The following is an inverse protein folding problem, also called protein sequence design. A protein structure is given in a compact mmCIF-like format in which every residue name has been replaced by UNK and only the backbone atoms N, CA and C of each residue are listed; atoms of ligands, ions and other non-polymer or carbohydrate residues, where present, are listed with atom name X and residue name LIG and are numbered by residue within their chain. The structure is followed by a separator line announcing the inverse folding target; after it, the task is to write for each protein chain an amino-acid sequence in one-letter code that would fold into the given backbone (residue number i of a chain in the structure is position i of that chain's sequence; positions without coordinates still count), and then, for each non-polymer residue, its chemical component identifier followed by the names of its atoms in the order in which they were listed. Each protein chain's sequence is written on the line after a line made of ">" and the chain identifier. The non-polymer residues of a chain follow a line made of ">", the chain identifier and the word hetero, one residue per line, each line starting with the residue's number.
data_IF_858934109882
#
_entry.id   IF_858934109882
#
_cell.length_a   1.000
_cell.length_b   1.000
_cell.length_c   1.000
_cell.angle_alpha   90.00
_cell.angle_beta   90.00
_cell.angle_gamma   90.00
#
_symmetry.space_group_name_H-M   'P 1'
#
loop_
_entity.id
_entity.type
_entity.pdbx_description
1 polymer ?
#
# COMPACT_ATOMS: atom_id res chain seq x y z
N UNK A 1 -12.06 3.08 7.30
CA UNK A 1 -12.27 1.97 7.39
C UNK A 1 -10.69 1.09 7.79
N UNK A 2 -9.94 1.45 7.06
CA UNK A 2 -8.89 0.88 6.99
C UNK A 2 -7.88 1.22 8.66
N UNK A 3 -8.14 2.34 9.30
CA UNK A 3 -7.36 3.44 10.48
C UNK A 3 -8.20 2.49 11.59
N UNK A 4 -9.21 2.19 11.93
CA UNK A 4 -9.73 1.62 13.13
C UNK A 4 -9.38 0.55 12.89
N UNK A 5 -9.75 -0.33 11.81
CA UNK A 5 -9.14 -1.84 11.88
C UNK A 5 -7.74 -2.07 12.36
N UNK A 6 -6.75 -1.35 11.96
CA UNK A 6 -4.97 -1.61 13.06
C UNK A 6 -5.24 -0.88 13.79
N UNK A 7 -5.59 0.13 14.37
CA UNK A 7 -5.97 0.34 15.86
C UNK A 7 -6.64 -0.99 16.95
N UNK A 8 -8.12 -0.96 16.10
CA UNK A 8 -8.63 -2.59 16.98
C UNK A 8 -7.59 -3.53 16.66
N UNK A 9 -6.84 -4.63 15.85
CA UNK A 9 -6.10 -5.33 16.09
C UNK A 9 -4.90 -5.00 16.80
N UNK A 10 -4.25 -3.84 17.06
CA UNK A 10 -3.01 -3.45 17.76
C UNK A 10 -3.27 -3.02 19.14
N UNK A 11 -4.79 -2.78 19.95
CA UNK A 11 -5.09 -2.85 20.44
C UNK A 11 -4.78 -3.84 21.55
N UNK A 12 -5.01 -5.01 21.19
CA UNK A 12 -4.45 -6.57 21.78
C UNK A 12 -3.40 -7.25 21.71
N UNK A 13 -2.18 -5.91 21.44
CA UNK A 13 -0.87 -6.30 21.35
C UNK A 13 -0.32 -7.58 20.05
N UNK A 14 -0.81 -7.23 19.36
CA UNK A 14 -0.48 -7.69 17.72
C UNK A 14 -0.47 -6.69 16.95
N UNK A 15 0.49 -6.80 15.91
CA UNK A 15 0.86 -5.79 14.86
C UNK A 15 0.08 -6.06 13.63
N UNK A 16 -0.68 -5.36 12.96
CA UNK A 16 -0.96 -5.23 11.95
C UNK A 16 -0.17 -5.24 10.45
N UNK A 17 -0.36 -5.80 9.34
CA UNK A 17 -0.16 -5.57 8.42
C UNK A 17 -0.53 -4.80 7.01
N UNK A 18 -0.57 -3.54 6.52
CA UNK A 18 -1.01 -3.26 5.79
C UNK A 18 -0.41 -3.54 4.13
N UNK A 19 -2.00 -3.88 3.26
CA UNK A 19 -1.21 -3.98 1.87
C UNK A 19 -2.27 -4.13 1.34
N UNK A 20 -2.02 -3.83 -0.30
CA UNK A 20 -0.55 -4.28 -0.63
C UNK A 20 -0.23 -2.75 -1.06
N UNK A 21 0.83 -2.54 -1.10
CA UNK A 21 1.72 -0.87 -1.57
C UNK A 21 2.24 -1.12 -2.64
N UNK A 22 1.94 -0.71 -3.59
CA UNK A 22 0.98 0.43 -3.91
C UNK A 22 0.31 -0.32 -5.31
N UNK A 23 -0.95 0.24 -5.52
CA UNK A 23 -1.30 0.13 -7.29
C UNK A 23 -1.30 -1.59 -7.67
N UNK A 24 -2.11 -2.39 -6.81
CA UNK A 24 -2.37 -3.58 -7.16
C UNK A 24 -3.78 -3.54 -7.08
N UNK A 25 -4.60 -3.13 -8.14
CA UNK A 25 -5.50 -3.06 -8.71
C UNK A 25 -6.15 -3.82 -9.64
N UNK A 26 -5.46 -5.15 -10.08
CA UNK A 26 -5.72 -6.02 -11.13
C UNK A 26 -4.94 -7.30 -10.72
N UNK A 27 -5.57 -8.29 -10.84
CA UNK A 27 -4.59 -10.04 -10.87
C UNK A 27 -4.37 -10.50 -11.93
N UNK A 28 -4.82 -10.11 -13.12
CA UNK A 28 -4.42 -10.26 -14.14
C UNK A 28 -2.63 -9.96 -14.41
N UNK A 29 -1.67 -11.01 -14.45
CA UNK A 29 -0.11 -10.75 -14.25
C UNK A 29 0.53 -10.02 -13.41
N UNK A 30 -0.55 -9.69 -12.26
CA UNK A 30 -0.07 -8.83 -10.87
C UNK A 30 1.87 -8.86 -10.56
N UNK A 31 2.09 -10.29 -11.02
CA UNK A 31 3.10 -10.42 -10.54
C UNK A 31 4.62 -9.94 -11.60
N UNK A 32 4.06 -9.21 -12.83
CA UNK A 32 4.57 -9.27 -13.73
C UNK A 32 4.32 -7.26 -15.01
N UNK A 33 3.07 -7.17 -14.37
CA UNK A 33 2.95 -5.85 -15.07
C UNK A 33 3.28 -4.80 -14.27
N UNK A 34 3.19 -3.50 -15.23
CA UNK A 34 3.62 -2.18 -14.58
C UNK A 34 2.50 -1.19 -14.76
N UNK A 35 1.97 -1.00 -13.22
CA UNK A 35 0.83 0.10 -13.29
C UNK A 35 1.39 1.62 -13.79
N UNK A 36 1.38 2.01 -15.10
CA UNK A 36 1.78 3.18 -15.33
C UNK A 36 0.42 4.18 -15.04
N UNK A 37 0.97 5.24 -14.00
CA UNK A 37 0.03 6.20 -13.76
C UNK A 37 1.11 7.57 -13.11
N UNK A 38 0.31 8.71 -13.35
CA UNK A 38 1.27 10.30 -13.26
C UNK A 38 1.01 10.21 -11.43
N UNK A 39 2.06 11.10 -11.05
CA UNK A 39 1.82 11.57 -9.88
C UNK A 39 1.01 12.17 -8.90
N UNK A 40 0.12 13.02 -9.53
CA UNK A 40 -0.99 13.09 -8.86
C UNK A 40 -2.11 12.04 -9.06
N UNK A 41 -2.20 11.36 -9.58
CA UNK A 41 -3.02 10.32 -9.70
C UNK A 41 -3.11 9.27 -8.54
N UNK A 42 -1.45 9.26 -8.74
CA UNK A 42 -1.00 8.39 -7.11
C UNK A 42 -0.93 8.16 -6.02
N UNK A 43 -0.99 10.17 -5.65
CA UNK A 43 -1.00 10.59 -4.42
C UNK A 43 -2.53 10.75 -3.75
N UNK A 44 -3.30 11.44 -5.01
CA UNK A 44 -4.69 11.81 -4.57
C UNK A 44 -5.66 10.04 -4.27
N UNK A 45 -5.30 9.38 -5.24
CA UNK A 45 -6.17 8.22 -5.01
C UNK A 45 -5.49 7.12 -4.34
N UNK A 46 -4.38 6.74 -5.02
CA UNK A 46 -4.18 5.19 -4.44
C UNK A 46 -3.07 4.90 -3.54
N UNK A 47 -2.45 6.60 -3.36
CA UNK A 47 -1.72 6.48 -1.61
C UNK A 47 -2.28 7.22 -0.58
N UNK A 48 -3.35 8.08 -0.83
CA UNK A 48 -4.14 8.38 0.37
C UNK A 48 -4.27 7.62 0.78
N UNK A 49 -5.10 6.63 0.59
CA UNK A 49 -5.63 5.55 1.91
C UNK A 49 -4.56 5.20 2.83
N UNK A 50 -3.39 4.62 2.52
CA UNK A 50 -2.27 4.35 2.58
C UNK A 50 -1.71 5.17 3.62
N UNK A 51 -1.67 6.71 3.18
CA UNK A 51 -1.13 7.98 3.81
C UNK A 51 -1.54 8.06 5.17
N UNK A 52 -3.18 8.05 4.99
CA UNK A 52 -4.06 7.81 6.12
C UNK A 52 -4.09 7.05 7.08
N UNK A 53 -3.31 5.58 6.84
CA UNK A 53 -3.70 4.62 8.04
C UNK A 53 -2.38 4.70 8.79
N UNK A 54 -0.93 5.33 8.13
CA UNK A 54 0.12 5.32 8.37
C UNK A 54 0.27 6.41 9.35
N UNK A 55 -0.32 7.41 9.22
CA UNK A 55 -0.31 8.67 9.37
C UNK A 55 -1.19 9.03 11.12
N UNK A 56 -2.42 7.67 11.20
CA UNK A 56 -2.60 7.68 12.25
C UNK A 56 -3.08 6.71 13.20
N UNK A 57 -2.82 5.65 12.33
CA UNK A 57 -3.07 4.13 12.98
C UNK A 57 -1.72 3.38 13.20
N UNK A 58 -0.57 4.17 12.34
CA UNK A 58 0.42 3.57 13.09
C UNK A 58 0.80 2.18 13.05
N UNK A 59 0.30 1.48 11.64
CA UNK A 59 0.76 -0.17 11.67
C UNK A 59 1.96 -0.56 11.71
N UNK A 60 2.18 -1.81 12.37
CA UNK A 60 4.03 -2.29 12.49
C UNK A 60 4.37 -2.90 10.96
N UNK A 61 3.53 -3.06 10.13
CA UNK A 61 4.28 -3.52 8.81
C UNK A 61 3.53 -2.98 7.58
N UNK A 62 4.02 -2.66 6.41
CA UNK A 62 3.58 -2.43 5.15
C UNK A 62 3.64 -3.75 4.27
N UNK A 63 2.98 -4.48 3.25
CA UNK A 63 3.30 -5.25 2.35
C UNK A 63 3.53 -4.78 1.23
N UNK A 64 4.56 -4.56 0.50
CA UNK A 64 5.14 -4.22 -0.51
C UNK A 64 3.88 -4.75 -2.09
N UNK A 65 3.46 -4.33 -3.02
CA UNK A 65 2.52 -5.01 -3.61
C UNK A 65 3.36 -5.81 -4.85
N UNK A 66 2.75 -6.95 -5.74
CA UNK A 66 4.29 -7.41 -6.75
C UNK A 66 4.20 -6.98 -7.89
N UNK A 67 3.26 -6.13 -8.24
CA UNK A 67 3.39 -4.93 -9.44
C UNK A 67 4.49 -4.38 -9.59
N UNK A 68 4.89 -3.85 -10.53
CA UNK A 68 5.60 -2.61 -10.83
C UNK A 68 4.76 -1.34 -10.97
N UNK A 69 5.47 -0.10 -10.22
CA UNK A 69 5.21 1.47 -10.73
C UNK A 69 5.98 2.14 -11.39
N UNK A 70 5.89 2.38 -12.49
CA UNK A 70 6.65 3.25 -13.21
C UNK A 70 7.90 2.53 -13.92
N UNK A 71 7.74 1.20 -13.85
CA UNK A 71 8.80 0.66 -14.19
C UNK A 71 9.96 -0.23 -13.23
N UNK A 72 9.27 0.32 -11.81
CA UNK A 72 10.49 -0.47 -11.00
C UNK A 72 9.09 -1.49 -9.91
N UNK A 73 9.49 -2.22 -9.81
CA UNK A 73 8.71 -3.56 -8.48
C UNK A 73 8.47 -2.64 -7.11
N UNK A 74 7.39 -2.69 -7.02
CA UNK A 74 7.38 -2.05 -5.56
C UNK A 74 7.92 -2.97 -4.57
N UNK A 75 8.14 -4.23 -4.57
CA UNK A 75 9.65 -4.45 -3.16
C UNK A 75 10.82 -3.28 -3.34
N UNK A 76 11.47 -2.87 -4.66
CA UNK A 76 12.42 -2.76 -5.05
C UNK A 76 12.66 -1.22 -5.39
N UNK A 77 11.22 -0.44 -5.08
CA UNK A 77 11.22 0.77 -5.45
C UNK A 77 11.74 2.06 -4.36
N UNK A 78 12.66 2.43 -4.95
CA UNK A 78 13.22 3.34 -3.72
C UNK A 78 12.45 5.33 -3.87
N UNK A 79 11.42 4.95 -4.60
CA UNK A 79 10.46 6.70 -4.78
C UNK A 79 9.48 6.67 -3.75
#
# INVERSE_FOLDING_TARGET
>A
MGTGFVEGVQSTGVGACVKHFALNSQEYKRFSNDANADERTMREIYLAAFERVVMHAHPQMLMCAYNKINGSYCSDNAW
#
